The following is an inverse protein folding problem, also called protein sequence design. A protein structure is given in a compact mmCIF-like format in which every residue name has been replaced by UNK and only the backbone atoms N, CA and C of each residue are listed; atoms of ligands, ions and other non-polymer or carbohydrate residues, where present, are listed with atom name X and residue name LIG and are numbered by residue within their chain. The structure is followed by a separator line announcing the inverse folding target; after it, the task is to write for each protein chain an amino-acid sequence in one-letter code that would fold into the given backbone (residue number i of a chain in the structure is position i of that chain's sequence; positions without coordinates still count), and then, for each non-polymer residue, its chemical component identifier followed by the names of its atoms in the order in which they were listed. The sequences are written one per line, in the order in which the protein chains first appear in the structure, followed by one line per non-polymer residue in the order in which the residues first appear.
data_IF_962848345711
#
_entry.id   IF_962848345711
#
_cell.length_a   1.000
_cell.length_b   1.000
_cell.length_c   1.000
_cell.angle_alpha   90.00
_cell.angle_beta   90.00
_cell.angle_gamma   90.00
#
_symmetry.space_group_name_H-M   'P 1'
#
loop_
_entity.id
_entity.type
_entity.pdbx_description
1 polymer ?
#
# COMPACT_ATOMS: atom_id res chain seq x y z
N UNK A 1 -14.56 4.21 -5.96
CA UNK A 1 -13.50 3.76 -4.83
C UNK A 1 -12.76 4.64 -5.50
N UNK A 2 -12.78 5.84 -4.87
CA UNK A 2 -11.28 6.85 -4.60
C UNK A 2 -9.64 5.95 -5.18
N UNK A 3 -9.22 6.25 -5.96
CA UNK A 3 -7.64 5.86 -5.73
C UNK A 3 -6.91 7.01 -6.45
N UNK A 4 -5.81 7.12 -4.94
CA UNK A 4 -4.83 8.11 -4.96
C UNK A 4 -3.53 7.47 -5.20
N UNK A 5 -2.40 7.82 -6.44
CA UNK A 5 -1.40 7.73 -6.66
C UNK A 5 -0.49 9.07 -5.89
N UNK A 6 0.65 8.30 -4.85
CA UNK A 6 1.98 9.36 -4.82
C UNK A 6 2.78 9.65 -5.57
N UNK A 7 3.40 10.64 -6.23
CA UNK A 7 4.96 10.55 -6.98
C UNK A 7 5.10 12.11 -6.68
N UNK A 8 6.18 11.71 -6.85
CA UNK A 8 7.30 13.22 -6.67
C UNK A 8 7.13 13.77 -7.77
N UNK A 9 7.22 15.25 -7.82
CA UNK A 9 6.99 16.57 -9.26
C UNK A 9 8.40 16.10 -10.03
N UNK A 10 9.16 15.73 -9.79
CA UNK A 10 10.47 15.24 -9.85
C UNK A 10 10.83 13.59 -11.36
N UNK A 11 9.48 12.74 -10.80
CA UNK A 11 9.87 11.44 -10.94
C UNK A 11 8.80 11.48 -12.39
N UNK A 12 8.40 12.16 -13.30
CA UNK A 12 7.30 11.79 -14.22
C UNK A 12 7.59 11.04 -14.86
N UNK A 13 8.72 10.26 -15.35
CA UNK A 13 9.10 9.20 -15.72
C UNK A 13 8.25 7.52 -14.95
N UNK A 14 8.34 7.83 -13.57
CA UNK A 14 7.50 6.74 -12.44
C UNK A 14 5.99 6.97 -12.84
N UNK A 15 5.86 8.20 -12.83
CA UNK A 15 3.98 8.72 -13.24
C UNK A 15 3.55 7.90 -14.21
N UNK A 16 4.44 8.25 -15.67
CA UNK A 16 4.04 7.71 -16.72
C UNK A 16 4.27 6.09 -16.96
N UNK A 17 4.87 5.49 -16.25
CA UNK A 17 4.93 4.49 -15.56
C UNK A 17 3.81 3.59 -15.03
N UNK A 18 3.26 4.45 -14.39
CA UNK A 18 2.36 3.99 -13.37
C UNK A 18 1.01 4.36 -13.99
N UNK A 19 1.14 5.08 -14.85
CA UNK A 19 -0.61 5.32 -15.87
C UNK A 19 -0.66 3.90 -16.19
N UNK A 20 0.47 3.79 -17.25
CA UNK A 20 0.04 2.31 -17.52
C UNK A 20 -0.11 1.18 -17.05
N UNK A 21 0.20 1.06 -15.76
CA UNK A 21 0.28 -0.04 -15.15
C UNK A 21 -1.53 -0.03 -14.30
N UNK A 22 -2.07 0.93 -14.09
CA UNK A 22 -3.18 1.08 -14.00
C UNK A 22 -4.59 1.20 -14.70
N UNK A 23 -3.83 1.64 -16.42
CA UNK A 23 -4.62 1.49 -17.02
C UNK A 23 -4.60 -0.50 -17.74
N UNK A 24 -3.65 -0.56 -17.52
CA UNK A 24 -3.71 -2.44 -17.09
C UNK A 24 -4.51 -3.02 -16.71
N UNK A 25 -4.11 -2.71 -15.20
CA UNK A 25 -5.22 -2.92 -13.92
C UNK A 25 -6.55 -2.53 -14.01
N UNK A 26 -7.04 -1.48 -15.29
CA UNK A 26 -8.60 -1.31 -15.42
C UNK A 26 -9.10 -0.67 -14.71
N UNK A 27 -7.63 0.38 -13.71
CA UNK A 27 -8.17 1.79 -13.17
C UNK A 27 -8.00 3.05 -13.73
N UNK A 28 -9.12 3.68 -14.33
CA UNK A 28 -8.95 4.82 -15.32
C UNK A 28 -9.19 6.50 -14.54
N UNK A 29 -9.34 6.21 -13.63
CA UNK A 29 -9.71 7.09 -12.97
C UNK A 29 -8.65 7.01 -11.56
N UNK A 30 -8.05 8.51 -11.65
CA UNK A 30 -7.32 8.70 -9.94
C UNK A 30 -6.46 10.00 -9.93
N UNK A 31 -6.30 10.48 -9.13
CA UNK A 31 -6.10 11.41 -8.20
C UNK A 31 -4.04 11.03 -8.41
N UNK A 32 -3.58 12.61 -8.83
CA UNK A 32 -1.90 11.98 -8.40
C UNK A 32 -2.08 12.96 -7.00
N UNK A 33 -1.09 12.89 -6.25
CA UNK A 33 -0.66 13.38 -4.85
C UNK A 33 0.48 13.91 -5.28
N UNK A 34 1.40 15.04 -5.60
CA UNK A 34 2.79 15.61 -5.49
C UNK A 34 3.06 15.38 -3.90
N UNK A 35 3.89 13.95 -3.78
CA UNK A 35 4.34 13.82 -2.64
C UNK A 35 5.47 15.20 -2.71
N UNK A 36 6.03 15.33 -0.92
CA UNK A 36 6.58 16.15 -0.49
C UNK A 36 8.31 15.65 -0.42
N UNK A 37 8.99 17.00 -1.63
CA UNK A 37 10.44 16.30 -1.25
C UNK A 37 11.22 17.26 -0.63
N UNK A 38 11.29 16.23 0.36
CA UNK A 38 12.24 16.28 1.92
C UNK A 38 12.87 15.00 2.00
N UNK A 39 14.03 14.50 1.54
CA UNK A 39 15.02 13.08 1.70
C UNK A 39 14.51 13.07 2.98
N UNK A 40 14.41 13.38 4.44
CA UNK A 40 14.07 12.63 5.44
C UNK A 40 12.76 12.49 6.09
N UNK A 41 11.52 13.54 5.53
CA UNK A 41 10.44 13.64 6.32
C UNK A 41 9.31 13.58 5.04
N UNK A 42 9.44 13.78 3.67
CA UNK A 42 8.77 13.94 2.74
C UNK A 42 8.03 12.36 2.31
N UNK A 43 8.48 11.62 2.26
CA UNK A 43 7.36 10.32 2.04
C UNK A 43 6.42 10.25 3.34
N UNK A 44 6.99 10.32 4.70
CA UNK A 44 6.11 10.43 5.45
C UNK A 44 4.97 11.55 6.33
N UNK A 45 5.05 13.19 5.72
CA UNK A 45 4.66 14.36 5.40
C UNK A 45 3.18 14.21 4.30
N UNK A 46 3.86 13.17 3.22
CA UNK A 46 3.00 12.83 1.79
C UNK A 46 2.06 11.59 2.68
N UNK A 47 2.45 10.55 3.39
CA UNK A 47 1.16 9.98 3.28
C UNK A 47 0.49 10.23 5.17
N UNK A 48 1.12 11.39 5.91
CA UNK A 48 0.36 11.96 6.62
C UNK A 48 -1.28 12.73 6.17
N UNK A 49 -0.29 12.99 4.99
CA UNK A 49 -1.28 14.30 4.44
C UNK A 49 -2.50 13.27 3.44
N UNK A 50 -2.24 12.23 3.15
CA UNK A 50 -3.37 11.81 2.28
C UNK A 50 -3.61 10.78 3.05
N UNK A 51 -3.59 10.20 4.35
CA UNK A 51 -4.36 9.34 5.05
C UNK A 51 -5.40 10.14 5.83
N UNK A 52 -5.04 11.69 6.42
CA UNK A 52 -5.85 12.61 7.07
C UNK A 52 -6.97 13.18 6.27
N UNK A 53 -6.92 13.05 4.44
CA UNK A 53 -8.33 13.22 3.77
C UNK A 53 -8.84 12.27 3.24
N UNK A 54 -8.75 10.86 3.80
CA UNK A 54 -9.66 9.81 3.66
C UNK A 54 -10.79 9.76 3.79
N UNK A 55 -11.66 9.59 3.67
CA UNK A 55 -13.38 9.91 4.62
C UNK A 55 -14.73 8.66 3.82
N UNK A 56 -13.73 7.98 2.76
CA UNK A 56 -14.40 6.62 1.92
C UNK A 56 -13.59 5.96 2.04
N UNK A 57 -13.65 4.62 1.40
CA UNK A 57 -12.52 3.79 1.34
C UNK A 57 -11.58 3.46 -0.52
N UNK A 58 -10.34 3.86 0.28
CA UNK A 58 -9.72 4.82 -0.96
C UNK A 58 -8.35 3.65 -1.13
N UNK A 59 -7.90 3.46 -2.54
CA UNK A 59 -6.71 2.92 -2.84
C UNK A 59 -5.55 3.78 -2.88
N UNK A 60 -4.42 3.81 -2.20
CA UNK A 60 -3.29 4.84 -2.22
C UNK A 60 -2.23 3.57 -2.66
N UNK A 61 -1.43 4.29 -3.90
CA UNK A 61 -0.28 3.56 -4.69
C UNK A 61 0.63 4.41 -4.45
N UNK A 62 1.95 3.42 -4.65
CA UNK A 62 3.16 4.11 -4.76
C UNK A 62 3.61 4.55 -6.75
N UNK A 63 4.09 5.10 -6.99
CA UNK A 63 4.63 5.27 -7.86
C UNK A 63 5.69 4.27 -8.92
N UNK A 64 5.77 3.28 -7.97
CA UNK A 64 6.66 1.59 -8.43
C UNK A 64 5.73 1.04 -7.80
N UNK A 65 4.62 0.92 -8.03
CA UNK A 65 3.52 -0.28 -8.18
C UNK A 65 3.78 -1.03 -9.40
N UNK A 66 3.40 -2.40 -9.20
CA UNK A 66 3.27 -3.11 -10.06
C UNK A 66 1.84 -4.25 -9.73
N UNK A 67 1.24 -3.73 -10.74
CA UNK A 67 0.09 -5.30 -11.02
C UNK A 67 0.53 -6.83 -10.89
N UNK A 68 0.32 -7.59 -10.47
CA UNK A 68 0.72 -8.93 -10.43
C UNK A 68 -1.14 -9.44 -10.47
N UNK A 69 -2.02 -9.53 -10.43
CA UNK A 69 -3.35 -9.92 -10.23
C UNK A 69 -4.02 -9.15 -11.55
N UNK A 70 -5.68 -8.93 -11.24
CA UNK A 70 -6.48 -8.84 -11.89
C UNK A 70 -7.57 -7.40 -11.25
N UNK A 71 -8.25 -6.67 -11.81
CA UNK A 71 -9.15 -5.99 -11.27
C UNK A 71 -10.33 -6.74 -10.76
N UNK A 72 -10.93 -7.98 -11.89
CA UNK A 72 -11.65 -8.74 -10.79
C UNK A 72 -11.08 -9.33 -9.50
N UNK A 73 -10.05 -9.63 -9.62
CA UNK A 73 -9.40 -10.21 -8.54
C UNK A 73 -9.53 -9.26 -7.14
N UNK A 74 -9.10 -8.28 -7.59
CA UNK A 74 -9.61 -6.95 -6.36
C UNK A 74 -10.85 -6.97 -5.74
N UNK A 75 -11.74 -7.15 -6.85
CA UNK A 75 -12.92 -6.64 -6.04
C UNK A 75 -13.70 -7.95 -5.35
N UNK A 76 -13.42 -9.29 -5.82
CA UNK A 76 -12.98 -10.40 -5.14
C UNK A 76 -12.94 -10.40 -3.82
N UNK A 77 -11.68 -10.10 -3.62
CA UNK A 77 -10.88 -9.63 -2.29
C UNK A 77 -12.09 -8.74 -1.65
N UNK A 78 -12.22 -7.48 -1.63
CA UNK A 78 -12.90 -6.49 -1.20
C UNK A 78 -13.88 -7.58 -0.83
N UNK A 79 -14.85 -7.95 -1.25
CA UNK A 79 -16.20 -8.41 -0.85
C UNK A 79 -16.04 -9.81 0.18
N UNK A 80 -14.45 -9.97 0.19
CA UNK A 80 -14.43 -11.33 1.12
C UNK A 80 -13.72 -10.22 2.90
N UNK A 81 -14.04 -8.67 2.40
CA UNK A 81 -13.91 -7.91 4.11
C UNK A 81 -14.70 -8.05 4.85
N UNK A 82 -14.51 -8.29 6.22
CA UNK A 82 -15.70 -8.24 6.71
C UNK A 82 -15.86 -6.83 7.81
N UNK A 83 -17.05 -6.75 8.61
CA UNK A 83 -17.07 -5.06 8.99
C UNK A 83 -15.99 -5.10 10.18
N UNK A 84 -15.82 -3.55 9.81
CA UNK A 84 -14.84 -3.22 10.41
C UNK A 84 -13.38 -3.28 9.96
N UNK A 85 -13.29 -3.69 9.05
CA UNK A 85 -12.09 -3.75 8.47
C UNK A 85 -11.09 -2.45 8.49
N UNK A 86 -9.77 -2.23 8.63
CA UNK A 86 -9.26 -0.85 8.41
C UNK A 86 -7.91 -0.96 7.44
N UNK A 87 -7.47 -2.24 7.04
CA UNK A 87 -6.77 -1.61 5.60
C UNK A 87 -6.50 -2.96 5.29
N UNK A 88 -5.98 -3.25 3.38
CA UNK A 88 -5.88 -4.22 2.89
C UNK A 88 -5.19 -3.83 1.70
N UNK A 89 -3.58 -4.90 2.25
CA UNK A 89 -2.56 -4.98 1.69
C UNK A 89 -2.67 -5.42 0.04
N UNK A 90 -2.30 -5.26 -0.96
CA UNK A 90 -2.22 -5.59 -2.28
C UNK A 90 -1.30 -6.68 -2.28
N UNK A 91 0.02 -6.47 -1.82
CA UNK A 91 1.14 -7.12 -1.30
C UNK A 91 2.06 -6.42 -0.41
N UNK A 92 3.07 -7.00 -0.11
CA UNK A 92 3.76 -6.74 1.12
C UNK A 92 5.01 -7.46 1.16
N UNK A 93 6.03 -7.26 1.58
CA UNK A 93 7.27 -7.71 2.31
C UNK A 93 7.32 -8.11 3.76
N UNK A 94 6.31 -9.74 3.36
CA UNK A 94 5.72 -10.27 4.66
C UNK A 94 6.96 -11.00 5.31
N UNK A 95 7.03 -10.38 6.59
CA UNK A 95 8.16 -11.17 7.89
C UNK A 95 7.90 -11.87 8.79
N UNK A 96 6.42 -12.58 8.74
CA UNK A 96 6.33 -13.26 9.78
C UNK A 96 4.81 -14.17 9.05
N UNK A 97 4.76 -15.24 9.06
CA UNK A 97 3.41 -15.92 9.16
C UNK A 97 2.31 -15.29 9.03
N UNK A 98 0.78 -15.24 7.70
CA UNK A 98 -0.26 -14.76 7.85
C UNK A 98 -1.65 -15.28 7.59
N UNK A 99 -2.13 -15.78 8.62
CA UNK A 99 -3.05 -17.09 8.70
C UNK A 99 -4.42 -16.52 7.91
N UNK A 100 -4.72 -17.96 7.13
CA UNK A 100 -5.47 -17.15 6.19
C UNK A 100 -6.96 -17.08 6.95
N UNK A 101 -7.91 -15.84 6.26
CA UNK A 101 -8.73 -15.41 6.64
C UNK A 101 -9.96 -16.30 6.09
N UNK A 102 -10.25 -16.12 4.51
CA UNK A 102 -10.89 -16.34 3.49
C UNK A 102 -9.87 -17.01 2.41
N UNK A 103 -10.99 -17.17 1.04
CA UNK A 103 -10.65 -17.55 0.24
C UNK A 103 -9.31 -16.70 -0.39
N UNK A 104 -9.57 -15.53 -0.46
CA UNK A 104 -8.69 -14.10 -1.20
C UNK A 104 -7.71 -13.41 -0.08
N UNK A 105 -8.21 -13.70 0.94
CA UNK A 105 -7.00 -13.37 2.14
C UNK A 105 -6.44 -14.05 3.64
N UNK A 106 -5.61 -13.03 3.33
CA UNK A 106 -4.62 -13.52 4.81
C UNK A 106 -5.02 -12.46 5.54
N UNK A 107 -4.80 -12.59 7.12
CA UNK A 107 -4.51 -11.47 8.16
C UNK A 107 -3.30 -10.74 8.19
N UNK A 108 -3.16 -10.04 7.89
CA UNK A 108 -1.19 -9.19 7.85
C UNK A 108 -0.71 -8.98 9.35
N UNK A 109 0.06 -9.63 9.73
CA UNK A 109 0.51 -9.76 11.04
C UNK A 109 1.83 -8.66 11.50
N UNK A 110 2.47 -8.64 9.69
CA UNK A 110 3.66 -8.29 9.92
C UNK A 110 4.06 -8.26 8.97
N UNK A 111 4.36 -6.38 7.94
CA UNK A 111 4.60 -6.69 6.73
C UNK A 111 5.44 -5.11 6.44
N UNK A 112 6.80 -4.72 5.59
CA UNK A 112 7.15 -3.62 4.92
C UNK A 112 5.89 -3.40 3.88
N UNK A 113 6.46 -2.28 3.07
CA UNK A 113 5.89 -1.63 1.91
C UNK A 113 4.65 -1.14 2.05
N UNK A 114 4.21 0.26 1.33
CA UNK A 114 2.71 0.67 1.25
C UNK A 114 2.84 0.75 -0.14
N UNK A 115 3.70 0.52 -1.16
CA UNK A 115 3.29 0.60 -2.36
C UNK A 115 1.53 0.19 -3.23
N UNK A 116 1.17 -0.39 -2.42
CA UNK A 116 -0.37 -0.72 -2.41
C UNK A 116 -1.21 -1.02 -1.93
N UNK A 117 -2.34 0.10 -0.81
CA UNK A 117 -2.98 -0.01 0.45
C UNK A 117 -4.39 0.55 -0.29
N UNK A 118 -5.17 -0.46 0.32
CA UNK A 118 -6.80 0.53 0.52
C UNK A 118 -7.15 0.12 2.00
N UNK A 119 -7.18 1.33 2.28
CA UNK A 119 -7.63 2.17 3.17
C UNK A 119 -9.13 2.14 3.51
N UNK A 120 -9.94 1.67 4.63
CA UNK A 120 -11.01 2.13 4.95
C UNK A 120 -11.19 3.72 5.51
N UNK A 121 -12.06 4.27 5.51
CA UNK A 121 -12.19 5.56 6.40
C UNK A 121 -11.92 5.53 8.08
N UNK A 122 -11.94 4.30 8.32
CA UNK A 122 -11.88 3.95 10.01
C UNK A 122 -10.04 4.22 9.78
N UNK A 123 -9.72 3.14 9.20
CA UNK A 123 -8.19 2.67 8.71
C UNK A 123 -7.23 3.98 8.71
N UNK A 124 -7.79 4.63 7.45
CA UNK A 124 -7.44 6.60 7.65
C UNK A 124 -6.84 6.82 8.93
N UNK A 125 -8.54 7.05 9.09
CA UNK A 125 -8.42 8.17 10.34
C UNK A 125 -7.38 7.48 11.56
N UNK A 126 -7.55 6.20 11.93
CA UNK A 126 -6.56 5.49 12.83
C UNK A 126 -4.98 5.60 12.30
N UNK A 127 -4.52 5.98 11.27
CA UNK A 127 -3.08 6.49 11.04
C UNK A 127 -2.85 7.78 11.12
N UNK A 128 -4.05 8.68 10.60
CA UNK A 128 -3.66 10.17 10.95
C UNK A 128 -3.87 10.38 12.40
N UNK A 129 -4.76 9.86 13.11
CA UNK A 129 -4.94 10.12 14.55
C UNK A 129 -3.73 9.41 15.24
N UNK A 130 -3.02 8.76 14.86
CA UNK A 130 -1.75 7.71 16.00
C UNK A 130 -0.08 7.78 15.41
N UNK A 131 -0.32 8.44 13.97
CA UNK A 131 1.02 8.32 13.57
C UNK A 131 1.76 9.40 14.41
N UNK A 132 2.82 9.59 14.74
CA UNK A 132 3.91 10.59 14.97
C UNK A 132 5.25 10.82 14.84
N UNK A 133 5.73 10.36 12.99
CA UNK A 133 6.67 10.86 12.95
C UNK A 133 8.14 10.41 13.91
N UNK A 134 7.80 9.49 14.51
CA UNK A 134 9.20 9.11 15.04
C UNK A 134 9.90 7.65 14.23
N UNK A 135 9.39 7.33 13.72
CA UNK A 135 10.01 6.66 12.88
C UNK A 135 9.58 6.49 10.92
N UNK A 136 9.81 5.95 10.36
CA UNK A 136 9.06 5.75 8.96
C UNK A 136 7.98 5.22 8.82
N UNK A 137 6.48 5.37 8.43
CA UNK A 137 5.99 5.50 8.54
C UNK A 137 5.23 3.79 8.04
N UNK A 138 5.87 3.33 7.04
CA UNK A 138 5.84 2.02 6.44
C UNK A 138 6.28 1.46 7.98
N UNK A 139 7.62 1.20 8.39
CA UNK A 139 7.90 0.94 9.95
C UNK A 139 6.65 1.09 11.32
N UNK A 140 6.10 2.27 11.51
CA UNK A 140 5.61 2.63 12.22
C UNK A 140 4.09 1.45 11.98
N UNK A 141 3.44 1.71 10.66
CA UNK A 141 2.52 0.30 10.31
C UNK A 141 2.72 -0.71 10.90
N UNK A 142 3.92 -0.94 10.15
CA UNK A 142 4.27 -2.63 10.89
C UNK A 142 4.47 -2.99 12.24
N UNK A 143 5.14 -2.32 12.99
CA UNK A 143 5.43 -2.28 14.32
C UNK A 143 4.01 -1.35 15.13
N UNK A 144 3.13 -1.37 14.51
CA UNK A 144 2.03 -0.38 15.80
C UNK A 144 0.74 -0.93 15.08
N UNK A 145 0.89 -0.42 13.79
CA UNK A 145 -0.93 0.03 12.98
C UNK A 145 -1.21 -1.78 13.36
N UNK A 146 -0.44 -2.45 12.26
CA UNK A 146 -0.41 -4.19 12.40
C UNK A 146 -0.84 -4.90 13.41
N UNK A 147 -0.47 -4.30 14.59
CA UNK A 147 -0.46 -4.89 15.77
C UNK A 147 -1.83 -4.90 16.32
N UNK A 148 -2.60 -3.54 16.34
CA UNK A 148 -3.33 -2.81 16.91
C UNK A 148 -4.86 -3.10 16.05
N UNK A 149 -4.62 -2.98 15.02
CA UNK A 149 -5.97 -2.71 14.06
C UNK A 149 -5.87 -4.14 12.90
N UNK A 150 -7.43 -4.35 12.14
CA UNK A 150 -7.49 -5.19 11.34
C UNK A 150 -6.41 -4.69 9.96
N UNK A 151 -5.53 -5.73 9.54
CA UNK A 151 -5.05 -5.55 8.44
C UNK A 151 -4.83 -6.78 7.77
N UNK A 152 -5.03 -6.94 6.83
CA UNK A 152 -6.08 -7.59 5.65
C UNK A 152 -4.27 -8.10 4.28
N UNK A 153 -4.39 -9.08 4.22
CA UNK A 153 -3.29 -8.64 2.67
C UNK A 153 -4.37 -9.67 1.68
N UNK A 154 -3.98 -9.49 0.73
CA UNK A 154 -4.48 -10.46 -0.88
C UNK A 154 -3.88 -11.90 -0.71
N UNK A 155 -3.79 -12.59 -1.24
CA UNK A 155 -3.72 -14.31 -1.84
C UNK A 155 -4.02 -14.64 -2.63
N UNK A 156 -3.34 -14.69 -3.99
CA UNK A 156 -2.33 -14.58 -3.95
C UNK A 156 -1.92 -12.65 -3.86
N UNK A 157 -0.47 -12.74 -3.93
CA UNK A 157 -0.42 -10.95 -4.07
C UNK A 157 -0.92 -10.28 -5.46
N UNK A 158 -1.48 -8.93 -4.92
CA UNK A 158 -2.18 -8.57 -6.10
C UNK A 158 -1.34 -7.22 -7.20
N UNK A 159 -0.33 -6.71 -6.07
CA UNK A 159 0.69 -6.02 -6.14
C UNK A 159 1.60 -6.11 -5.82
N UNK A 160 2.78 -5.52 -6.48
CA UNK A 160 4.51 -5.69 -6.39
C UNK A 160 5.36 -4.63 -6.16
N UNK A 161 6.10 -3.80 -5.36
CA UNK A 161 6.78 -2.97 -5.78
C UNK A 161 7.70 -3.51 -7.10
N UNK A 162 8.04 -2.54 -7.97
CA UNK A 162 9.15 -2.49 -9.07
C UNK A 162 10.40 -2.61 -8.55
N UNK A 163 11.67 -3.55 -9.11
CA UNK A 163 12.40 -3.43 -8.68
C UNK A 163 13.14 -1.65 -9.47
N UNK A 164 13.64 -0.83 -8.48
CA UNK A 164 14.25 0.38 -9.29
C UNK A 164 15.00 1.71 -8.01
N UNK A 165 15.74 2.47 -8.46
CA UNK A 165 16.43 3.13 -7.84
C UNK A 165 15.23 3.85 -6.37
N UNK A 166 15.73 3.96 -5.43
CA UNK A 166 14.56 4.45 -4.27
C UNK A 166 15.05 5.88 -3.76
N UNK A 167 14.25 7.15 -4.24
CA UNK A 167 14.67 8.50 -3.75
C UNK A 167 14.99 8.27 -2.48
N UNK A 168 14.21 7.63 -1.88
CA UNK A 168 14.14 7.60 -0.21
C UNK A 168 15.56 6.94 0.43
N UNK A 169 16.07 5.45 0.11
CA UNK A 169 17.27 5.13 0.38
C UNK A 169 18.56 5.61 -0.55
N UNK A 170 18.58 6.38 -1.74
CA UNK A 170 19.44 6.74 -2.34
C UNK A 170 19.96 5.55 -2.91
N UNK A 171 19.54 4.19 -2.78
CA UNK A 171 20.30 3.26 -3.78
C UNK A 171 19.27 2.11 -4.28
N UNK A 172 19.67 1.18 -5.32
CA UNK A 172 18.82 0.31 -6.05
C UNK A 172 18.20 -0.58 -4.90
N UNK A 173 17.07 -0.85 -5.17
CA UNK A 173 16.17 -1.68 -4.72
C UNK A 173 14.97 -2.82 -5.21
N UNK A 174 16.06 -4.16 -4.87
CA UNK A 174 14.74 -5.22 -5.51
C UNK A 174 14.07 -6.18 -4.64
N UNK A 175 13.08 -5.73 -3.92
CA UNK A 175 12.43 -6.05 -2.82
C UNK A 175 12.41 -8.20 -3.11
N UNK A 176 11.96 -8.17 -4.31
CA UNK A 176 11.80 -9.67 -4.31
C UNK A 176 10.19 -9.94 -3.43
N UNK A 177 9.35 -9.32 -3.67
CA UNK A 177 8.15 -9.46 -2.25
C UNK A 177 7.68 -10.48 -3.07
N UNK A 178 7.44 -10.91 -3.86
CA UNK A 178 6.71 -12.73 -4.25
C UNK A 178 7.46 -14.20 -3.77
N UNK A 179 8.89 -13.81 -3.25
CA UNK A 179 9.27 -15.04 -2.18
C UNK A 179 8.97 -14.81 -1.05
N UNK A 180 7.81 -13.47 -0.29
CA UNK A 180 7.43 -13.50 1.21
C UNK A 180 5.99 -13.59 0.58
N UNK A 181 5.33 -14.57 -0.25
CA UNK A 181 4.09 -14.52 -0.85
C UNK A 181 3.75 -16.20 0.06
N UNK A 182 5.35 -17.10 0.14
CA UNK A 182 5.08 -18.59 0.63
C UNK A 182 4.90 -18.25 2.06
N UNK A 183 5.02 -17.57 2.69
CA UNK A 183 4.70 -16.77 4.66
C UNK A 183 2.70 -16.88 4.82
N UNK A 184 2.09 -16.81 3.07
CA UNK A 184 0.65 -16.49 3.16
C UNK A 184 0.28 -17.95 3.53
N UNK A 185 -0.75 -18.19 4.70
CA UNK A 185 -1.10 -19.43 5.12
C UNK A 185 -2.45 -20.27 4.68
#
# INVERSE_FOLDING_TARGET
MRTVVLNLKTRPDRLAATREELARFGINNFEVFEGIQNRHDGFNQSMQRIVSEITEPTLVLEDDVKFTGTIGQFYEAIAQLPDGWMMMYLGANVLEECPRFSKNLNILTSGWTTHAILYSALGAKYCAENYRFDVVYDDWLRRVAQKQIRCFITNPFLAIQRPDYSDLTGAYSDYNLLDTQKKLL
#
